data_IF_869453770040
#
_entry.id   IF_869453770040
#
_cell.length_a   1.000
_cell.length_b   1.000
_cell.length_c   1.000
_cell.angle_alpha   90.00
_cell.angle_beta   90.00
_cell.angle_gamma   90.00
#
_symmetry.space_group_name_H-M   'P 1'
#
loop_
_entity.id
_entity.type
_entity.pdbx_description
1 polymer ?
#
# COMPACT_ATOMS: atom_id res chain seq x y z
N UNK A 1 -29.06 5.56 -20.03
CA UNK A 1 -28.36 4.24 -19.29
C UNK A 1 -27.24 5.38 -18.96
N UNK A 2 -26.31 5.64 -19.33
CA UNK A 2 -24.83 6.34 -19.09
C UNK A 2 -25.16 7.37 -18.43
N UNK A 3 -26.01 8.37 -18.29
CA UNK A 3 -25.89 9.54 -17.66
C UNK A 3 -26.37 8.88 -16.46
N UNK A 4 -27.60 8.39 -16.16
CA UNK A 4 -28.09 7.92 -15.16
C UNK A 4 -27.30 6.75 -14.23
N UNK A 5 -26.49 6.05 -14.68
CA UNK A 5 -25.37 5.20 -13.75
C UNK A 5 -24.34 6.70 -13.10
N UNK A 6 -23.89 7.08 -14.14
CA UNK A 6 -22.86 8.48 -13.52
C UNK A 6 -23.79 9.41 -12.37
N UNK A 7 -24.71 9.83 -12.37
CA UNK A 7 -25.75 10.43 -10.97
C UNK A 7 -25.49 9.40 -10.33
N UNK A 8 -25.97 8.22 -10.18
CA UNK A 8 -26.07 7.20 -9.28
C UNK A 8 -24.72 7.34 -8.38
N UNK A 9 -23.66 6.91 -8.88
CA UNK A 9 -22.62 6.70 -8.53
C UNK A 9 -21.74 8.32 -7.77
N UNK A 10 -21.90 9.63 -8.37
CA UNK A 10 -21.97 10.74 -8.06
C UNK A 10 -22.48 10.54 -6.74
N UNK A 11 -24.16 10.16 -6.45
CA UNK A 11 -24.80 10.67 -5.21
C UNK A 11 -24.27 9.39 -4.11
N UNK A 12 -23.02 8.39 -4.40
CA UNK A 12 -22.49 8.13 -3.09
C UNK A 12 -21.45 8.86 -2.57
N UNK A 13 -20.98 9.72 -2.94
CA UNK A 13 -19.90 11.11 -2.38
C UNK A 13 -20.92 11.71 -2.01
N UNK A 14 -22.46 11.87 -1.60
CA UNK A 14 -23.04 12.20 -0.96
C UNK A 14 -22.44 11.82 0.46
N UNK A 15 -22.52 10.61 0.70
CA UNK A 15 -21.92 10.42 2.10
C UNK A 15 -20.70 10.40 2.88
N UNK A 16 -20.38 11.50 3.68
CA UNK A 16 -19.17 11.72 4.17
C UNK A 16 -18.25 10.41 4.03
N UNK A 17 -19.11 9.45 4.87
CA UNK A 17 -17.99 8.48 5.31
C UNK A 17 -17.14 7.71 3.45
N UNK A 18 -18.23 7.80 2.79
CA UNK A 18 -17.65 7.17 1.21
C UNK A 18 -16.72 8.39 0.75
N UNK A 19 -16.92 9.42 0.84
CA UNK A 19 -16.46 10.71 0.39
C UNK A 19 -14.76 10.65 0.93
N UNK A 20 -14.67 10.36 2.34
CA UNK A 20 -13.82 10.32 2.98
C UNK A 20 -12.97 8.73 2.79
N UNK A 21 -13.60 8.03 2.66
CA UNK A 21 -13.15 6.45 2.33
C UNK A 21 -12.46 6.34 0.46
N UNK A 22 -12.81 7.56 -0.41
CA UNK A 22 -12.41 7.12 -1.53
C UNK A 22 -11.30 8.75 -2.06
N UNK A 23 -11.25 9.59 -0.86
CA UNK A 23 -10.07 10.74 -0.64
C UNK A 23 -8.88 9.73 0.30
N UNK A 24 -8.86 9.21 0.78
CA UNK A 24 -8.14 8.28 1.40
C UNK A 24 -7.87 7.38 0.54
N UNK A 25 -8.45 6.43 -0.25
CA UNK A 25 -7.79 5.68 -1.49
C UNK A 25 -7.03 6.08 -2.32
N UNK A 26 -7.61 7.09 -2.74
CA UNK A 26 -6.47 8.22 -3.88
C UNK A 26 -5.26 8.29 -3.26
N UNK A 27 -5.11 8.97 -2.37
CA UNK A 27 -4.08 9.60 -1.80
C UNK A 27 -2.97 8.00 -1.35
N UNK A 28 -3.97 7.56 -1.06
CA UNK A 28 -2.88 5.89 -0.38
C UNK A 28 -2.25 5.27 -1.79
N UNK A 29 -3.13 5.06 -3.10
CA UNK A 29 -2.72 4.74 -4.20
C UNK A 29 -1.81 5.68 -5.01
N UNK A 30 -2.09 7.01 -4.80
CA UNK A 30 -0.73 8.31 -5.31
C UNK A 30 0.10 8.10 -4.64
N UNK A 31 0.30 7.49 -3.09
CA UNK A 31 1.68 7.45 -2.69
C UNK A 31 1.88 5.97 -3.17
N UNK A 32 1.46 5.19 -3.68
CA UNK A 32 1.98 3.96 -3.79
C UNK A 32 2.73 3.79 -5.27
N UNK A 33 1.93 4.59 -6.34
CA UNK A 33 2.27 4.40 -7.77
C UNK A 33 4.19 4.98 -7.94
N UNK A 34 4.35 6.29 -7.48
CA UNK A 34 5.80 6.80 -7.03
C UNK A 34 7.00 5.71 -6.27
N UNK A 35 6.04 5.47 -5.53
CA UNK A 35 7.06 4.38 -4.35
C UNK A 35 7.76 3.38 -5.38
N UNK A 36 6.54 2.80 -6.25
CA UNK A 36 6.68 1.43 -7.06
C UNK A 36 7.81 1.69 -8.37
N UNK A 37 7.88 3.24 -8.82
CA UNK A 37 8.76 3.52 -10.02
C UNK A 37 9.94 3.71 -9.65
N UNK A 38 9.95 4.94 -8.51
CA UNK A 38 11.44 5.05 -7.66
C UNK A 38 12.15 3.91 -7.33
N UNK A 39 11.53 3.28 -6.68
CA UNK A 39 12.29 1.82 -5.91
C UNK A 39 12.61 1.17 -7.20
N UNK A 40 11.92 0.78 -8.16
CA UNK A 40 12.35 0.05 -9.33
C UNK A 40 13.24 0.81 -10.11
N UNK A 41 13.28 1.68 -10.12
CA UNK A 41 14.29 2.77 -10.84
C UNK A 41 15.71 2.53 -9.96
N UNK A 42 15.56 2.55 -8.62
CA UNK A 42 16.85 2.70 -7.59
C UNK A 42 17.01 1.39 -7.66
N UNK A 43 16.46 -0.03 -7.66
CA UNK A 43 17.37 -1.29 -8.38
C UNK A 43 18.08 -1.39 -9.28
N UNK A 44 17.60 -0.86 -10.33
CA UNK A 44 17.80 -0.99 -11.43
C UNK A 44 19.49 -0.45 -11.65
N UNK A 45 19.23 1.06 -10.90
CA UNK A 45 20.83 1.87 -11.43
C UNK A 45 21.83 1.14 -9.60
N UNK A 46 21.11 0.35 -8.69
CA UNK A 46 22.34 0.15 -8.04
C UNK A 46 22.51 -1.39 -8.35
N UNK A 47 21.61 -2.16 -9.00
CA UNK A 47 22.51 -3.26 -9.70
C UNK A 47 22.95 -3.56 -10.84
N UNK A 48 22.87 -2.18 -11.54
CA UNK A 48 23.16 -2.20 -13.07
C UNK A 48 22.64 -3.09 -13.89
N UNK A 49 21.37 -3.73 -13.62
CA UNK A 49 21.27 -4.96 -14.11
C UNK A 49 19.47 -4.87 -14.23
N UNK A 50 18.75 -4.89 -15.32
CA UNK A 50 17.24 -5.03 -15.78
C UNK A 50 16.57 -6.36 -14.87
N UNK A 51 17.58 -7.39 -14.72
CA UNK A 51 16.90 -8.58 -13.99
C UNK A 51 16.78 -8.46 -12.05
N UNK A 52 17.58 -6.68 -11.52
CA UNK A 52 17.19 -6.88 -10.38
C UNK A 52 15.69 -6.57 -10.12
N UNK A 53 14.99 -5.38 -10.91
CA UNK A 53 13.76 -5.08 -10.86
C UNK A 53 12.66 -6.30 -10.85
N UNK A 54 12.54 -7.19 -11.59
CA UNK A 54 11.37 -8.65 -11.23
C UNK A 54 11.82 -9.12 -9.84
N UNK A 55 12.94 -9.49 -9.78
CA UNK A 55 13.76 -9.97 -8.48
C UNK A 55 12.57 -9.16 -7.10
N UNK A 56 13.14 -7.64 -7.36
CA UNK A 56 12.49 -6.87 -6.35
C UNK A 56 10.48 -6.49 -6.12
N UNK A 57 10.15 -6.85 -7.90
CA UNK A 57 8.54 -7.39 -7.54
C UNK A 57 8.10 -8.44 -6.96
N UNK A 58 9.03 -9.08 -7.23
CA UNK A 58 8.85 -10.90 -6.80
C UNK A 58 9.15 -10.83 -5.05
N UNK A 59 9.41 -9.80 -4.81
CA UNK A 59 9.49 -9.64 -3.20
C UNK A 59 8.41 -9.34 -2.52
N UNK A 60 8.61 -8.14 -3.16
CA UNK A 60 7.07 -7.03 -2.94
C UNK A 60 5.63 -7.84 -3.00
N UNK A 61 5.43 -8.60 -3.75
CA UNK A 61 4.27 -9.39 -4.09
C UNK A 61 3.94 -10.83 -3.60
N UNK A 62 4.98 -11.78 -3.11
CA UNK A 62 5.18 -12.85 -2.40
C UNK A 62 5.27 -12.66 -1.26
N UNK A 63 5.31 -11.90 -0.54
CA UNK A 63 5.05 -11.43 0.91
C UNK A 63 3.36 -11.70 1.36
N UNK A 64 2.81 -10.83 0.14
CA UNK A 64 1.30 -10.89 0.04
C UNK A 64 0.72 -12.24 -0.09
N UNK A 65 1.15 -13.46 -0.78
CA UNK A 65 0.84 -14.29 -1.40
C UNK A 65 0.86 -14.73 0.19
N UNK A 66 2.21 -14.97 0.64
CA UNK A 66 2.34 -16.10 1.42
C UNK A 66 1.81 -15.15 3.35
N UNK A 67 1.42 -14.12 3.26
CA UNK A 67 1.23 -13.48 4.61
C UNK A 67 -0.37 -13.55 3.90
N UNK A 68 -1.14 -13.50 3.21
CA UNK A 68 -2.80 -13.69 2.51
C UNK A 68 -3.65 -13.82 3.34
N UNK A 69 -3.71 -15.37 3.81
CA UNK A 69 -4.71 -15.53 4.71
C UNK A 69 -4.80 -15.39 6.40
N UNK A 70 -3.60 -15.12 6.85
CA UNK A 70 -3.47 -14.52 7.73
C UNK A 70 -4.00 -13.05 8.26
N UNK A 71 -3.58 -12.16 7.28
CA UNK A 71 -4.17 -10.92 7.05
C UNK A 71 -5.62 -10.12 6.62
N UNK A 72 -5.95 -11.92 5.67
CA UNK A 72 -7.35 -11.57 5.48
C UNK A 72 -8.17 -12.12 6.80
N UNK A 73 -8.17 -12.61 8.00
CA UNK A 73 -8.59 -12.99 8.81
C UNK A 73 -8.71 -11.55 10.21
N UNK A 74 -7.28 -11.25 9.98
CA UNK A 74 -7.29 -9.91 10.61
C UNK A 74 -7.89 -8.77 10.45
N UNK A 75 -8.10 -8.32 8.85
CA UNK A 75 -8.78 -7.50 7.91
C UNK A 75 -9.90 -7.51 8.35
N UNK A 76 -10.69 -8.54 8.98
CA UNK A 76 -12.26 -8.77 8.90
C UNK A 76 -12.17 -8.87 10.56
N UNK A 77 -11.37 -8.86 11.29
CA UNK A 77 -11.38 -8.22 13.02
C UNK A 77 -11.06 -6.86 13.21
N UNK A 78 -11.04 -6.38 14.59
CA UNK A 78 -10.77 -4.92 14.50
C UNK A 78 -11.67 -3.93 14.07
N UNK A 79 -11.22 -2.81 14.40
CA UNK A 79 -12.30 -1.77 13.98
C UNK A 79 -11.45 -1.06 12.42
N UNK A 80 -11.45 -1.69 11.56
CA UNK A 80 -11.45 -1.44 9.89
C UNK A 80 -10.57 0.11 9.96
N UNK A 81 -11.37 1.03 10.43
CA UNK A 81 -10.99 2.77 10.07
C UNK A 81 -9.48 2.66 10.77
N UNK A 82 -9.37 2.32 11.88
CA UNK A 82 -8.05 2.35 12.70
C UNK A 82 -6.87 1.39 12.05
N UNK A 83 -7.57 0.22 11.49
CA UNK A 83 -6.45 -0.45 10.89
C UNK A 83 -5.33 0.01 9.49
N UNK A 84 -6.78 1.01 8.52
CA UNK A 84 -6.43 1.91 7.54
C UNK A 84 -5.27 2.92 7.67
N UNK A 85 -5.53 3.81 9.14
CA UNK A 85 -4.72 4.70 9.40
C UNK A 85 -3.69 4.36 9.63
N UNK A 86 -3.61 3.02 10.53
CA UNK A 86 -2.16 2.38 11.17
C UNK A 86 -1.29 1.82 9.77
N UNK A 87 -1.71 1.28 8.79
CA UNK A 87 -0.90 0.80 7.78
C UNK A 87 -0.33 1.38 6.87
N UNK A 88 -1.14 3.04 6.51
CA UNK A 88 -0.96 3.72 6.02
C UNK A 88 0.23 4.41 6.39
N UNK A 89 0.26 5.19 7.94
CA UNK A 89 1.11 5.71 8.53
C UNK A 89 2.34 4.37 8.78
N UNK A 90 2.57 3.34 9.14
CA UNK A 90 3.13 2.62 8.90
C UNK A 90 4.11 2.32 7.96
N UNK A 91 3.47 2.78 6.61
CA UNK A 91 4.09 2.13 5.48
C UNK A 91 4.92 3.79 5.42
N UNK A 92 4.44 4.83 5.38
CA UNK A 92 5.10 5.90 5.56
C UNK A 92 6.43 6.03 6.23
N UNK A 93 5.84 5.59 7.35
CA UNK A 93 7.45 5.66 8.49
C UNK A 93 8.22 4.89 7.95
N UNK A 94 7.79 3.52 7.14
CA UNK A 94 9.04 2.77 6.26
C UNK A 94 9.94 3.43 5.46
N UNK A 95 8.97 3.56 5.02
CA UNK A 95 10.11 4.64 3.34
C UNK A 95 10.90 5.59 4.02
N UNK A 96 10.76 6.74 4.92
CA UNK A 96 11.16 8.18 5.83
C UNK A 96 12.18 7.50 6.06
N UNK A 97 11.78 6.33 6.97
CA UNK A 97 13.13 5.63 7.72
C UNK A 97 13.99 5.38 7.37
N UNK A 98 13.80 4.25 5.89
CA UNK A 98 14.76 3.51 4.82
C UNK A 98 15.23 5.05 4.48
N UNK A 99 14.56 6.05 3.94
CA UNK A 99 15.53 7.52 3.02
C UNK A 99 16.50 7.41 4.22
N UNK A 100 16.04 7.78 5.59
CA UNK A 100 17.26 8.30 6.64
C UNK A 100 18.59 7.53 6.92
N UNK A 101 17.71 6.17 6.80
CA UNK A 101 19.44 5.06 6.68
C UNK A 101 20.19 5.24 5.19
N UNK A 102 19.26 5.33 4.58
CA UNK A 102 19.81 5.35 3.14
C UNK A 102 21.05 6.20 2.77
N UNK A 103 20.50 7.17 3.53
CA UNK A 103 21.35 8.72 3.16
C UNK A 103 22.14 9.21 4.53
N UNK A 104 21.96 8.35 5.58
CA UNK A 104 22.68 8.55 7.10
C UNK A 104 23.32 7.62 7.13
N UNK A 105 24.83 7.84 8.63
CA UNK A 105 25.74 6.92 8.63
C UNK A 105 25.16 5.66 9.17
N UNK A 106 23.78 5.41 9.46
CA UNK A 106 23.43 4.47 10.88
C UNK A 106 24.07 2.89 10.45
N UNK A 107 24.23 2.14 11.58
CA UNK A 107 24.72 1.25 11.02
C UNK A 107 24.08 -0.02 10.71
N UNK A 108 22.77 0.10 10.84
CA UNK A 108 22.03 -0.84 9.91
C UNK A 108 21.49 -0.42 8.92
N UNK A 109 22.16 -1.33 8.08
CA UNK A 109 21.11 -0.99 6.65
C UNK A 109 20.03 -1.88 6.37
N UNK A 110 18.97 -1.39 6.27
CA UNK A 110 17.79 -2.26 5.84
C UNK A 110 17.78 -2.16 3.70
N UNK A 111 18.18 -3.76 3.34
CA UNK A 111 18.14 -4.68 2.45
C UNK A 111 16.77 -4.00 1.72
N UNK A 112 17.00 -3.49 0.38
CA UNK A 112 16.04 -2.75 -0.52
C UNK A 112 14.53 -4.04 -0.54
N UNK A 113 15.56 -5.15 -0.78
CA UNK A 113 14.32 -6.62 -1.24
C UNK A 113 13.97 -6.64 0.58
N UNK A 114 14.02 -6.04 1.24
CA UNK A 114 13.99 -6.60 2.86
C UNK A 114 12.59 -5.27 3.08
N UNK A 115 13.07 -4.21 2.36
CA UNK A 115 12.38 -2.79 2.43
C UNK A 115 10.70 -3.62 1.94
N UNK A 116 10.96 -4.02 0.52
CA UNK A 116 9.74 -4.65 -0.46
C UNK A 116 9.12 -5.24 -0.02
N UNK A 117 9.65 -6.42 0.83
CA UNK A 117 8.98 -7.79 1.28
C UNK A 117 8.07 -7.28 1.95
N UNK A 118 8.94 -6.25 3.14
CA UNK A 118 7.72 -5.44 4.40
C UNK A 118 6.57 -5.14 3.59
N UNK A 119 6.83 -3.86 3.02
CA UNK A 119 6.16 -2.78 2.29
C UNK A 119 5.08 -3.51 1.54
N UNK A 120 4.95 -4.58 0.88
CA UNK A 120 4.08 -5.62 0.14
C UNK A 120 2.97 -6.08 1.30
N UNK A 121 3.66 -6.57 2.45
CA UNK A 121 2.50 -6.90 3.79
C UNK A 121 1.55 -6.18 4.21
N UNK A 122 2.44 -4.63 4.33
CA UNK A 122 1.37 -3.89 4.61
C UNK A 122 0.09 -3.20 3.36
N UNK A 123 1.07 -3.04 2.12
CA UNK A 123 -0.13 -2.55 1.25
C UNK A 123 -1.25 -3.64 0.69
N UNK A 124 -0.79 -4.89 0.86
CA UNK A 124 -1.73 -6.11 0.83
C UNK A 124 -2.95 -6.20 1.98
N UNK A 125 -2.34 -5.88 3.38
CA UNK A 125 -3.19 -5.60 4.74
C UNK A 125 -4.27 -4.47 4.34
N UNK A 126 -3.37 -3.26 3.89
CA UNK A 126 -4.40 -2.43 4.07
C UNK A 126 -5.51 -2.39 2.70
N UNK A 127 -5.12 -3.12 1.67
CA UNK A 127 -5.85 -3.40 0.41
C UNK A 127 -7.04 -3.70 1.33
N UNK A 128 -6.81 -5.13 1.80
CA UNK A 128 -8.06 -5.95 2.66
C UNK A 128 -9.10 -5.79 3.74
N UNK A 129 -8.24 -4.81 4.00
CA UNK A 129 -8.94 -3.62 5.15
C UNK A 129 -10.20 -2.83 4.35
N UNK A 130 -9.05 -2.41 3.39
CA UNK A 130 -10.06 -1.23 2.63
C UNK A 130 -11.55 -2.21 2.02
N UNK A 131 -11.16 -2.85 1.62
CA UNK A 131 -12.19 -3.81 0.84
C UNK A 131 -13.22 -4.54 1.80
N UNK A 132 -12.68 -5.08 3.04
CA UNK A 132 -13.87 -5.26 3.82
C UNK A 132 -14.22 -3.88 4.43
N UNK A 133 -13.94 -2.73 4.62
CA UNK A 133 -14.91 -1.35 5.13
C UNK A 133 -15.43 -1.40 3.79
N UNK A 134 -15.20 -1.39 2.67
CA UNK A 134 -16.37 -0.27 1.64
C UNK A 134 -17.50 -1.29 1.45
N UNK A 135 -17.24 -2.43 1.97
CA UNK A 135 -18.83 -3.52 2.19
C UNK A 135 -19.38 -3.39 3.30
N UNK A 136 -19.13 -2.58 4.27
CA UNK A 136 -20.01 -2.46 5.40
C UNK A 136 -20.46 -0.43 5.09
N UNK A 137 -19.96 0.29 4.45
CA UNK A 137 -20.17 1.31 3.66
C UNK A 137 -21.41 1.58 2.60
N UNK A 138 -20.98 0.84 1.81
CA UNK A 138 -22.61 0.30 0.81
C UNK A 138 -23.03 -0.33 0.94
#
# INVERSE_FOLDING_TARGET
MFASNLKERVFLFENRIFLYFTLSGLFATFGNGPNYIILSWLVYNQTSSIRGVPLFMLFLWMSNIIFAPILGVLAYKDNRKMQIVILNFVRGLMIVGWVIQYFGSLAIKIELMFLSALLGVFIFFYMLSAISLIQSII
#
